data_IF_571927057774
#
_entry.id   IF_571927057774
#
_cell.length_a   1.000
_cell.length_b   1.000
_cell.length_c   1.000
_cell.angle_alpha   90.00
_cell.angle_beta   90.00
_cell.angle_gamma   90.00
#
_symmetry.space_group_name_H-M   'P 1'
#
loop_
_entity.id
_entity.type
_entity.pdbx_description
1 polymer ?
#
# COMPACT_ATOMS: atom_id res chain seq x y z
N UNK A 1 9.18 -9.75 0.45
CA UNK A 1 10.07 -8.11 0.92
C UNK A 1 11.03 -8.40 -0.56
N UNK A 2 11.45 -7.14 -1.43
CA UNK A 2 12.60 -7.17 -1.84
C UNK A 2 13.96 -6.98 -1.61
N UNK A 3 14.88 -7.81 -1.19
CA UNK A 3 16.36 -7.51 -0.32
C UNK A 3 17.59 -8.08 -1.43
N UNK A 4 18.87 -7.60 -1.02
CA UNK A 4 19.86 -7.69 -1.77
C UNK A 4 20.42 -8.91 -1.00
N UNK A 5 20.55 -9.66 -1.75
CA UNK A 5 21.88 -11.39 -1.45
C UNK A 5 23.14 -10.92 -1.32
N UNK A 6 23.79 -11.67 -0.80
CA UNK A 6 25.43 -11.80 -0.39
C UNK A 6 26.24 -11.24 -1.79
N UNK A 7 25.49 -11.36 -2.97
CA UNK A 7 25.84 -11.47 -4.49
C UNK A 7 25.75 -10.25 -4.54
N UNK A 8 24.67 -9.37 -4.67
CA UNK A 8 24.21 -7.95 -4.49
C UNK A 8 22.90 -8.24 -5.16
N UNK A 9 22.88 -9.40 -5.79
CA UNK A 9 21.93 -9.50 -7.09
C UNK A 9 20.12 -9.39 -5.93
N UNK A 10 19.18 -8.61 -6.60
CA UNK A 10 18.00 -8.92 -5.82
C UNK A 10 17.10 -10.39 -5.68
N UNK A 11 16.70 -10.42 -4.88
CA UNK A 11 15.86 -11.61 -4.14
C UNK A 11 14.99 -11.30 -3.51
N UNK A 12 13.71 -12.02 -3.24
CA UNK A 12 12.47 -11.87 -2.69
C UNK A 12 12.62 -12.73 -1.60
N UNK A 13 12.72 -11.65 -0.09
CA UNK A 13 12.39 -12.25 0.97
C UNK A 13 11.08 -12.43 1.22
N UNK A 14 10.88 -13.91 1.56
CA UNK A 14 9.58 -15.10 2.12
C UNK A 14 9.40 -14.83 3.33
N UNK A 15 10.25 -13.96 4.58
CA UNK A 15 10.25 -14.16 5.69
C UNK A 15 9.53 -13.06 6.29
N UNK A 16 9.70 -11.89 5.66
CA UNK A 16 8.75 -10.58 6.01
C UNK A 16 7.38 -10.73 6.23
N UNK A 17 7.47 -11.08 7.44
CA UNK A 17 6.01 -11.03 8.32
C UNK A 17 4.71 -9.98 7.92
N UNK A 18 4.66 -9.20 6.76
CA UNK A 18 3.67 -8.44 6.90
C UNK A 18 2.53 -8.96 6.37
N UNK A 19 1.44 -8.79 7.39
CA UNK A 19 -0.14 -8.89 7.09
C UNK A 19 -0.91 -8.92 6.05
N UNK A 20 -0.39 -8.12 5.24
CA UNK A 20 -0.91 -7.74 4.04
C UNK A 20 -0.82 -9.17 3.11
N UNK A 21 0.41 -9.86 3.34
CA UNK A 21 0.77 -10.73 1.95
C UNK A 21 0.11 -12.18 2.52
N UNK A 22 -0.65 -11.89 4.23
CA UNK A 22 -1.19 -13.57 4.29
C UNK A 22 -2.62 -13.39 3.86
N UNK A 23 -3.41 -12.00 3.48
CA UNK A 23 -4.75 -11.93 3.19
C UNK A 23 -4.39 -12.36 1.22
N UNK A 24 -3.70 -12.20 0.93
CA UNK A 24 -3.08 -11.80 -0.71
C UNK A 24 -2.90 -13.49 -0.75
N UNK A 25 -1.86 -13.93 0.05
CA UNK A 25 -2.47 -15.95 -0.02
C UNK A 25 -3.06 -16.45 0.06
N UNK A 26 -4.14 -16.30 1.15
CA UNK A 26 -5.40 -16.74 1.34
C UNK A 26 -5.95 -16.20 -0.04
N UNK A 27 -6.12 -15.61 -0.20
CA UNK A 27 -6.75 -15.41 -1.54
C UNK A 27 -6.61 -15.84 -2.76
N UNK A 28 -5.26 -16.40 -3.00
CA UNK A 28 -4.77 -17.16 -4.04
C UNK A 28 -4.66 -18.60 -3.41
N UNK A 29 -4.91 -18.84 -2.73
CA UNK A 29 -5.01 -20.38 -2.25
C UNK A 29 -6.55 -20.38 -2.55
N UNK A 30 -7.40 -19.78 -2.02
CA UNK A 30 -8.79 -19.77 -2.32
C UNK A 30 -9.31 -19.69 -4.12
N UNK A 31 -8.63 -19.04 -4.54
CA UNK A 31 -9.19 -18.93 -5.57
C UNK A 31 -8.52 -20.40 -6.43
N UNK A 32 -7.44 -20.98 -6.06
CA UNK A 32 -6.51 -21.93 -7.12
C UNK A 32 -7.81 -23.14 -6.10
N UNK A 33 -8.50 -23.30 -5.57
CA UNK A 33 -9.53 -24.22 -4.40
C UNK A 33 -10.99 -24.03 -5.52
N UNK A 34 -10.99 -23.41 -6.29
CA UNK A 34 -12.62 -23.04 -6.67
C UNK A 34 -13.58 -24.39 -6.84
N UNK A 35 -14.43 -24.17 -6.37
CA UNK A 35 -15.75 -25.21 -6.59
C UNK A 35 -15.80 -24.87 -8.33
N UNK A 36 -15.48 -26.40 -8.70
CA UNK A 36 -15.94 -26.58 -10.26
C UNK A 36 -14.37 -26.61 -11.24
N UNK A 37 -13.19 -26.42 -10.63
CA UNK A 37 -12.32 -26.70 -11.61
C UNK A 37 -11.48 -25.40 -12.48
N UNK A 38 -12.10 -24.39 -12.10
CA UNK A 38 -11.47 -23.08 -12.84
C UNK A 38 -10.19 -22.30 -11.99
N UNK A 39 -9.31 -22.99 -12.51
CA UNK A 39 -7.97 -21.87 -11.92
C UNK A 39 -8.59 -20.64 -12.54
N UNK A 40 -8.08 -19.62 -11.56
CA UNK A 40 -7.97 -18.04 -11.82
C UNK A 40 -6.64 -17.84 -12.15
N UNK A 41 -5.99 -17.28 -13.52
CA UNK A 41 -4.99 -16.88 -13.48
C UNK A 41 -4.77 -14.91 -12.79
N UNK A 42 -4.09 -15.00 -11.59
CA UNK A 42 -3.91 -14.00 -10.64
C UNK A 42 -2.77 -13.32 -11.12
N UNK A 43 -2.92 -11.92 -11.00
CA UNK A 43 -1.70 -11.02 -10.89
C UNK A 43 -1.29 -9.83 -9.56
N UNK A 44 -0.55 -9.75 -9.03
CA UNK A 44 -0.54 -8.61 -8.03
C UNK A 44 -0.05 -7.47 -8.63
N UNK A 45 -0.36 -6.37 -8.87
CA UNK A 45 0.17 -5.22 -8.99
C UNK A 45 0.15 -4.26 -8.01
N UNK A 46 1.26 -3.83 -7.55
CA UNK A 46 1.50 -2.97 -7.01
C UNK A 46 3.39 -2.07 -6.31
N UNK A 47 3.38 -1.51 -5.55
CA UNK A 47 4.80 -1.18 -5.04
C UNK A 47 5.60 -2.12 -4.83
N UNK A 48 7.04 -1.81 -5.42
CA UNK A 48 8.12 -2.74 -5.09
C UNK A 48 8.63 -2.82 -3.76
N UNK A 49 8.68 -1.75 -2.90
CA UNK A 49 9.08 -1.23 -1.78
C UNK A 49 10.27 -1.23 -1.53
N UNK A 50 11.30 -1.04 -2.82
CA UNK A 50 12.60 -0.58 -2.96
C UNK A 50 12.45 0.95 -4.52
N UNK A 51 13.44 1.76 -4.36
CA UNK A 51 13.52 3.19 -5.21
C UNK A 51 14.35 2.94 -5.99
N UNK A 52 14.17 2.78 -7.24
CA UNK A 52 15.24 2.98 -8.25
C UNK A 52 15.32 3.91 -9.36
N UNK A 53 16.12 5.12 -9.97
CA UNK A 53 15.77 5.72 -11.30
C UNK A 53 16.31 4.70 -12.20
N UNK A 54 17.71 3.79 -12.01
CA UNK A 54 18.00 3.04 -13.06
C UNK A 54 16.85 2.16 -13.77
N UNK A 55 16.69 2.52 -14.94
CA UNK A 55 16.12 1.21 -15.96
C UNK A 55 16.71 0.26 -15.66
N UNK A 56 17.82 -0.46 -16.08
CA UNK A 56 17.88 -1.27 -16.13
C UNK A 56 17.56 -2.36 -14.68
N UNK A 57 18.29 -1.85 -13.29
CA UNK A 57 17.75 -1.77 -12.39
C UNK A 57 15.95 -2.28 -12.05
N UNK A 58 15.46 -1.61 -12.57
CA UNK A 58 13.91 -1.94 -12.83
C UNK A 58 13.24 -2.94 -13.57
N UNK A 59 14.33 -3.08 -14.47
CA UNK A 59 14.10 -4.31 -15.01
C UNK A 59 14.62 -5.93 -14.88
N UNK A 60 15.73 -5.61 -13.99
CA UNK A 60 16.03 -7.14 -12.94
C UNK A 60 14.85 -7.46 -11.62
N UNK A 61 14.64 -5.70 -10.78
CA UNK A 61 13.31 -5.94 -10.10
C UNK A 61 12.30 -6.72 -10.53
N UNK A 62 11.70 -6.36 -12.08
CA UNK A 62 10.46 -6.63 -12.74
C UNK A 62 10.88 -8.35 -13.20
N UNK A 63 12.03 -8.55 -13.58
CA UNK A 63 12.33 -9.83 -14.05
C UNK A 63 12.38 -11.02 -13.10
N UNK A 64 12.92 -10.31 -11.56
CA UNK A 64 12.88 -11.24 -9.97
C UNK A 64 11.39 -11.61 -9.87
N UNK A 65 10.13 -9.99 -9.55
CA UNK A 65 9.22 -10.52 -9.40
C UNK A 65 8.05 -11.36 -10.58
N UNK A 66 8.49 -11.03 -11.58
CA UNK A 66 7.69 -12.07 -12.26
C UNK A 66 7.57 -13.49 -11.94
N UNK A 67 8.58 -14.11 -11.94
CA UNK A 67 8.13 -15.79 -11.29
C UNK A 67 7.12 -15.87 -10.23
N UNK A 68 6.46 -14.67 -9.86
CA UNK A 68 5.88 -14.58 -8.38
C UNK A 68 4.34 -13.97 -9.03
N UNK A 69 4.25 -13.83 -10.01
CA UNK A 69 2.82 -12.96 -11.27
C UNK A 69 2.98 -11.98 -10.51
N UNK A 70 3.93 -11.16 -9.84
CA UNK A 70 3.78 -9.80 -9.31
C UNK A 70 4.55 -8.93 -10.51
N UNK A 71 3.65 -7.58 -10.21
CA UNK A 71 3.89 -6.32 -11.57
C UNK A 71 4.59 -5.32 -10.92
N UNK A 72 5.92 -4.78 -10.52
CA UNK A 72 5.90 -4.00 -9.99
C UNK A 72 5.32 -2.39 -10.85
N UNK A 73 5.08 -1.32 -10.06
CA UNK A 73 4.66 -0.03 -10.18
C UNK A 73 5.81 0.79 -9.61
N UNK A 74 6.66 1.38 -10.29
CA UNK A 74 7.51 2.31 -9.63
C UNK A 74 6.86 3.58 -10.47
N UNK A 75 6.71 3.99 -9.06
CA UNK A 75 6.58 5.99 -8.78
C UNK A 75 7.45 6.77 -8.54
N UNK A 76 7.92 8.03 -8.66
CA UNK A 76 8.53 8.39 -8.24
C UNK A 76 8.63 8.81 -6.72
N UNK A 77 9.66 9.03 -5.64
CA UNK A 77 10.11 9.10 -4.85
C UNK A 77 8.54 10.04 -3.87
N UNK A 78 8.72 11.26 -4.45
CA UNK A 78 7.91 12.16 -4.06
C UNK A 78 6.24 11.75 -4.07
N UNK A 79 6.04 11.44 -4.89
CA UNK A 79 4.78 11.33 -5.31
C UNK A 79 4.20 9.72 -4.25
N UNK A 80 5.14 9.07 -4.39
CA UNK A 80 4.90 7.39 -3.24
C UNK A 80 4.80 8.16 -2.05
N UNK A 81 5.77 8.75 -1.32
CA UNK A 81 5.81 9.58 0.02
C UNK A 81 4.40 10.06 0.33
N UNK A 82 4.06 11.20 -0.90
CA UNK A 82 2.76 11.95 -0.45
C UNK A 82 1.56 11.32 -0.74
N UNK A 83 1.91 9.96 -1.40
CA UNK A 83 0.44 9.47 -1.49
C UNK A 83 0.39 8.50 -0.26
N UNK A 84 1.22 7.98 0.29
CA UNK A 84 1.12 7.20 1.47
C UNK A 84 1.18 8.09 3.06
N UNK A 85 1.58 9.39 2.60
CA UNK A 85 1.28 9.85 3.56
C UNK A 85 -0.25 10.66 3.63
N UNK A 86 -1.10 11.09 2.77
CA UNK A 86 -2.20 11.11 2.53
C UNK A 86 -3.37 9.86 2.94
N UNK A 87 -2.79 8.69 2.29
CA UNK A 87 -3.17 7.50 3.19
C UNK A 87 -3.14 7.24 4.98
N UNK A 88 -2.40 7.54 5.56
CA UNK A 88 -1.84 7.60 6.99
C UNK A 88 -2.72 8.42 7.51
N UNK A 89 -2.51 10.12 7.12
CA UNK A 89 -2.70 11.05 7.79
C UNK A 89 -4.32 11.39 7.40
N UNK A 90 -4.71 11.03 6.23
CA UNK A 90 -5.65 11.14 6.18
C UNK A 90 -7.14 10.11 5.71
N UNK A 91 -6.89 9.03 4.97
CA UNK A 91 -7.68 8.22 4.62
C UNK A 91 -8.01 6.77 5.65
N UNK A 92 -6.59 6.79 6.39
CA UNK A 92 -6.81 5.61 7.69
C UNK A 92 -7.87 5.90 8.98
N UNK A 93 -7.43 7.58 9.15
CA UNK A 93 -8.37 8.22 10.65
C UNK A 93 -9.29 8.03 9.82
N UNK A 94 -9.99 8.38 8.74
CA UNK A 94 -11.31 8.90 8.55
C UNK A 94 -12.34 7.22 8.49
N UNK A 95 -11.09 6.04 7.71
CA UNK A 95 -11.96 4.83 8.04
C UNK A 95 -12.09 4.37 9.22
N UNK A 96 -11.47 5.01 9.92
CA UNK A 96 -11.15 4.72 12.01
C UNK A 96 -12.16 5.39 12.52
N UNK A 97 -12.91 6.38 11.92
CA UNK A 97 -13.70 6.94 12.46
C UNK A 97 -13.33 8.25 13.56
N UNK A 98 -12.25 8.18 13.17
CA UNK A 98 -11.12 9.90 13.98
C UNK A 98 -11.71 11.17 13.01
N UNK A 99 -12.06 11.80 14.37
CA UNK A 99 -11.95 13.07 13.46
C UNK A 99 -11.17 14.15 13.27
N UNK A 100 -10.72 14.01 11.66
CA UNK A 100 -9.40 14.42 10.93
C UNK A 100 -10.11 16.16 10.47
N UNK A 101 -10.87 16.05 10.70
CA UNK A 101 -11.92 18.04 10.10
C UNK A 101 -12.51 18.43 11.75
N UNK A 102 -12.20 19.62 11.84
CA UNK A 102 -12.12 20.53 12.70
C UNK A 102 -13.42 21.00 12.34
N UNK A 103 -14.60 21.04 13.14
CA UNK A 103 -16.02 21.97 12.56
C UNK A 103 -16.11 23.45 13.12
N UNK A 104 -15.47 23.73 11.97
CA UNK A 104 -15.30 25.48 12.18
C UNK A 104 -16.68 26.20 13.15
N UNK A 105 -17.65 25.55 12.77
CA UNK A 105 -18.82 26.39 13.21
C UNK A 105 -19.15 26.13 14.57
N UNK A 106 -18.06 24.87 15.19
CA UNK A 106 -18.12 24.70 16.61
C UNK A 106 -16.89 25.70 17.14
N UNK A 107 -16.01 26.35 16.73
CA UNK A 107 -15.59 27.52 16.89
C UNK A 107 -16.09 28.92 17.43
N UNK A 108 -17.33 29.22 16.75
CA UNK A 108 -18.02 30.27 16.62
C UNK A 108 -18.31 30.61 18.72
N UNK A 109 -17.63 31.56 19.29
CA UNK A 109 -17.98 31.84 20.29
C UNK A 109 -20.11 32.20 20.13
N UNK A 110 -20.82 31.23 21.00
CA UNK A 110 -22.33 31.97 21.11
C UNK A 110 -22.38 33.36 21.19
N UNK A 111 -22.95 34.04 20.22
CA UNK A 111 -23.23 35.45 20.59
C UNK A 111 -24.63 35.67 20.98
N UNK A 112 -24.86 35.24 22.12
CA UNK A 112 -26.06 34.78 23.30
C UNK A 112 -25.90 35.27 24.35
N UNK A 113 -24.50 35.92 24.71
CA UNK A 113 -24.18 36.99 25.81
C UNK A 113 -24.43 38.56 26.11
N UNK A 114 -24.84 39.55 25.16
CA UNK A 114 -24.93 40.89 24.96
C UNK A 114 -25.65 41.18 24.63
N UNK A 115 -27.17 41.19 25.39
CA UNK A 115 -28.56 41.40 25.31
C UNK A 115 -28.99 41.62 26.43
N UNK A 116 -28.56 42.07 27.78
CA UNK A 116 -28.88 42.28 29.04
C UNK A 116 -28.78 43.35 30.05
N UNK A 117 -29.28 44.05 30.26
CA UNK A 117 -29.54 44.78 30.80
C UNK A 117 -28.30 46.07 31.03
#
# INVERSE_FOLDING_TARGET
RLERDASGAWAVDRTANASAFKAVALLQQALQAGEGGKAFNIKFVGDPGVRTADPEERRRITEVLAAHSCVPVFVDQQTAEQHLEFCHLFIWPVMHNMKVFEDERAQRPSEAAQGGA
#
